data_IF_487155585221
#
_entry.id   IF_487155585221
#
_cell.length_a   1.000
_cell.length_b   1.000
_cell.length_c   1.000
_cell.angle_alpha   90.00
_cell.angle_beta   90.00
_cell.angle_gamma   90.00
#
_symmetry.space_group_name_H-M   'P 1'
#
loop_
_entity.id
_entity.type
_entity.pdbx_description
1 polymer ?
#
# COMPACT_ATOMS: atom_id res chain seq x y z
N UNK A 1 -74.29 -11.88 38.30
CA UNK A 1 -73.69 -11.60 36.87
C UNK A 1 -73.02 -10.31 36.72
N UNK A 2 -71.82 -10.02 35.72
CA UNK A 2 -71.22 -11.07 35.04
C UNK A 2 -69.85 -10.06 34.08
N UNK A 3 -68.78 -10.70 34.25
CA UNK A 3 -67.92 -9.96 33.43
C UNK A 3 -67.39 -8.66 34.01
N UNK A 4 -65.65 -8.06 33.63
CA UNK A 4 -64.61 -8.93 33.01
C UNK A 4 -63.82 -8.00 33.58
N UNK A 5 -62.65 -9.29 34.05
CA UNK A 5 -61.52 -8.40 33.92
C UNK A 5 -60.48 -7.65 33.02
N UNK A 6 -60.35 -6.38 32.83
CA UNK A 6 -59.54 -5.78 31.93
C UNK A 6 -57.83 -6.09 32.50
N UNK A 7 -57.51 -6.87 31.39
CA UNK A 7 -55.96 -7.58 31.89
C UNK A 7 -55.04 -6.52 31.31
N UNK A 8 -53.90 -6.05 31.96
CA UNK A 8 -52.96 -5.42 31.75
C UNK A 8 -52.26 -5.68 30.25
N UNK A 9 -52.14 -4.64 29.57
CA UNK A 9 -51.78 -4.73 27.83
C UNK A 9 -50.17 -3.39 28.41
N UNK A 10 -49.50 -4.04 28.95
CA UNK A 10 -47.96 -3.74 29.19
C UNK A 10 -47.24 -3.65 27.33
N UNK A 11 -47.53 -3.08 26.97
CA UNK A 11 -46.60 -3.14 25.14
C UNK A 11 -45.11 -2.70 25.53
N UNK A 12 -44.37 -3.86 25.96
CA UNK A 12 -43.23 -3.84 26.12
C UNK A 12 -42.68 -3.30 24.46
N UNK A 13 -41.91 -2.27 24.58
CA UNK A 13 -41.56 -1.82 22.81
C UNK A 13 -40.09 -2.46 22.93
N UNK A 14 -40.00 -3.26 21.59
CA UNK A 14 -39.31 -4.09 21.69
C UNK A 14 -37.95 -3.04 20.76
N UNK A 15 -37.32 -3.07 21.29
CA UNK A 15 -36.09 -2.11 20.94
C UNK A 15 -35.02 -3.28 19.78
N UNK A 16 -35.45 -3.27 18.54
CA UNK A 16 -35.14 -3.64 17.36
C UNK A 16 -33.35 -3.62 17.27
N UNK A 17 -32.35 -3.59 18.05
CA UNK A 17 -31.08 -3.22 18.04
C UNK A 17 -30.98 -3.76 16.72
N UNK A 18 -30.51 -3.01 15.83
CA UNK A 18 -29.93 -3.49 14.35
C UNK A 18 -28.53 -3.30 14.26
N UNK A 19 -27.85 -4.72 14.69
CA UNK A 19 -26.32 -4.47 14.48
C UNK A 19 -26.42 -5.60 13.33
N UNK A 20 -26.04 -4.16 12.75
CA UNK A 20 -25.57 -4.38 10.83
C UNK A 20 -24.02 -5.09 11.18
N UNK A 21 -24.36 -6.37 11.05
CA UNK A 21 -23.09 -7.02 10.83
C UNK A 21 -22.59 -6.94 9.74
N UNK A 22 -21.40 -6.63 10.19
CA UNK A 22 -19.97 -6.56 8.93
C UNK A 22 -19.98 -7.93 8.59
N UNK A 23 -20.28 -7.66 6.69
CA UNK A 23 -20.51 -9.36 6.13
C UNK A 23 -19.01 -8.69 6.28
N UNK A 24 -18.34 -10.09 6.98
CA UNK A 24 -16.72 -10.56 6.66
C UNK A 24 -16.81 -11.75 5.65
N UNK A 25 -17.20 -10.81 4.36
CA UNK A 25 -16.67 -11.67 2.97
C UNK A 25 -14.99 -11.75 3.48
N UNK A 26 -15.11 -12.74 3.94
CA UNK A 26 -13.57 -13.33 4.49
C UNK A 26 -13.08 -14.47 2.82
N UNK A 27 -12.10 -13.48 2.12
CA UNK A 27 -11.28 -14.49 1.03
C UNK A 27 -10.15 -14.17 1.59
N UNK A 28 -10.31 -15.11 2.86
CA UNK A 28 -9.01 -16.02 3.29
C UNK A 28 -8.17 -16.25 1.96
N UNK A 29 -6.51 -15.51 1.94
CA UNK A 29 -6.21 -15.84 1.20
C UNK A 29 -5.89 -17.60 1.11
N UNK A 30 -5.53 -18.21 0.12
CA UNK A 30 -5.76 -19.72 -0.01
C UNK A 30 -4.10 -20.37 0.97
N UNK A 31 -4.68 -20.73 1.71
CA UNK A 31 -3.91 -21.84 2.71
C UNK A 31 -2.50 -22.50 1.88
N UNK A 32 -1.39 -21.93 2.54
CA UNK A 32 -0.33 -22.65 1.46
C UNK A 32 0.76 -21.49 1.05
N UNK A 33 0.63 -20.71 0.97
CA UNK A 33 1.84 -19.53 0.18
C UNK A 33 2.16 -19.17 1.39
N UNK A 34 2.95 -19.00 2.51
CA UNK A 34 3.66 -17.92 3.19
C UNK A 34 4.43 -17.20 2.06
N UNK A 35 3.48 -16.17 1.55
CA UNK A 35 4.49 -15.28 1.21
C UNK A 35 5.59 -14.59 1.42
N UNK A 36 6.80 -15.16 0.91
CA UNK A 36 8.02 -14.92 1.69
C UNK A 36 7.94 -13.13 1.72
N UNK A 37 8.73 -12.36 2.18
CA UNK A 37 9.05 -10.99 2.48
C UNK A 37 9.76 -10.63 1.03
N UNK A 38 10.21 -10.84 0.28
CA UNK A 38 10.66 -10.92 -0.86
C UNK A 38 9.57 -11.04 -2.08
N UNK A 39 8.99 -12.09 -1.78
CA UNK A 39 8.09 -12.33 -2.59
C UNK A 39 9.21 -12.92 -4.24
N UNK A 40 8.62 -13.21 -5.21
CA UNK A 40 8.99 -13.93 -6.66
C UNK A 40 9.63 -12.36 -7.33
N UNK A 41 10.77 -12.39 -7.55
CA UNK A 41 11.47 -11.50 -8.38
C UNK A 41 11.86 -12.01 -9.45
N UNK A 42 11.66 -12.65 -10.50
CA UNK A 42 12.07 -13.90 -11.54
C UNK A 42 13.60 -13.54 -11.90
N UNK A 43 13.61 -12.16 -12.36
CA UNK A 43 14.46 -11.49 -13.67
C UNK A 43 15.45 -11.07 -12.78
N UNK A 44 15.26 -10.72 -11.50
CA UNK A 44 16.36 -10.30 -10.55
C UNK A 44 16.71 -8.80 -10.51
N UNK A 45 15.41 -8.03 -11.36
CA UNK A 45 15.81 -6.57 -11.22
C UNK A 45 14.99 -5.48 -10.08
N UNK A 46 14.67 -6.56 -8.97
CA UNK A 46 14.33 -6.10 -7.31
C UNK A 46 13.35 -5.43 -7.71
N UNK A 47 12.25 -5.63 -8.42
CA UNK A 47 11.06 -5.50 -8.28
C UNK A 47 10.16 -6.89 -8.13
N UNK A 48 9.29 -6.98 -7.89
CA UNK A 48 8.75 -8.29 -7.73
C UNK A 48 7.48 -8.59 -8.84
N UNK A 49 7.61 -10.07 -9.29
CA UNK A 49 7.03 -10.14 -10.20
C UNK A 49 5.24 -9.99 -10.56
N UNK A 50 4.96 -9.74 -9.35
CA UNK A 50 3.19 -9.34 -9.56
C UNK A 50 2.80 -8.04 -9.18
N UNK A 51 3.82 -7.46 -8.95
CA UNK A 51 3.64 -5.49 -9.23
C UNK A 51 4.40 -5.04 -10.59
N UNK A 52 5.05 -6.23 -10.96
CA UNK A 52 5.63 -5.48 -12.73
C UNK A 52 4.21 -5.73 -13.46
N UNK A 53 3.35 -7.09 -13.36
CA UNK A 53 1.97 -7.42 -13.96
C UNK A 53 1.61 -6.34 -13.86
N UNK A 54 0.91 -6.07 -12.57
CA UNK A 54 0.26 -4.99 -12.12
C UNK A 54 0.50 -3.17 -12.96
N UNK A 55 1.95 -3.40 -12.99
CA UNK A 55 2.42 -1.85 -13.60
C UNK A 55 1.93 -1.95 -15.26
N UNK A 56 2.45 -3.34 -15.96
CA UNK A 56 2.44 -3.21 -17.07
C UNK A 56 1.22 -3.62 -17.64
N UNK A 57 0.23 -3.92 -16.95
CA UNK A 57 -1.54 -4.09 -17.38
C UNK A 57 -2.35 -2.85 -17.10
N UNK A 58 -1.29 -1.91 -16.02
CA UNK A 58 -2.47 -0.25 -15.58
C UNK A 58 -1.77 0.36 -16.53
N UNK A 59 -0.55 0.90 -16.69
CA UNK A 59 0.31 1.13 -17.45
C UNK A 59 1.00 1.41 -18.38
N UNK A 60 0.29 0.98 -19.58
CA UNK A 60 1.56 -0.19 -20.45
C UNK A 60 2.07 0.92 -21.80
N UNK A 61 3.28 0.16 -22.10
CA UNK A 61 3.97 1.02 -22.58
C UNK A 61 3.64 0.95 -24.13
N UNK A 62 3.70 1.61 -25.29
CA UNK A 62 4.43 3.34 -25.07
C UNK A 62 3.90 3.85 -24.42
N UNK A 63 2.44 3.99 -24.77
CA UNK A 63 1.93 5.14 -24.07
C UNK A 63 2.11 5.79 -22.65
N UNK A 64 2.60 4.93 -21.42
CA UNK A 64 2.70 5.16 -20.24
C UNK A 64 4.19 5.26 -19.68
N UNK A 65 5.02 5.02 -20.78
CA UNK A 65 6.25 4.32 -20.89
C UNK A 65 7.11 5.43 -19.72
N UNK A 66 6.99 6.37 -19.62
CA UNK A 66 7.30 7.26 -18.17
C UNK A 66 6.58 7.20 -16.47
N UNK A 67 5.43 6.90 -16.85
CA UNK A 67 4.56 6.33 -15.51
C UNK A 67 4.94 5.01 -14.81
N UNK A 68 5.23 3.80 -15.89
CA UNK A 68 5.57 2.55 -15.78
C UNK A 68 6.68 2.66 -15.10
N UNK A 69 8.36 2.93 -15.91
CA UNK A 69 9.17 3.43 -15.35
C UNK A 69 9.08 3.98 -13.98
N UNK A 70 8.57 5.35 -13.63
CA UNK A 70 8.19 5.90 -12.76
C UNK A 70 8.37 5.06 -10.94
N UNK A 71 6.85 3.70 -11.79
CA UNK A 71 6.37 2.94 -10.69
C UNK A 71 7.20 1.87 -10.12
N UNK A 72 8.11 1.38 -11.36
CA UNK A 72 9.23 0.40 -11.19
C UNK A 72 10.63 1.08 -10.28
N UNK A 73 10.79 1.74 -10.59
CA UNK A 73 11.87 2.34 -9.55
C UNK A 73 11.62 2.74 -8.78
N UNK A 74 9.82 3.09 -8.13
CA UNK A 74 9.68 3.63 -6.51
C UNK A 74 9.25 1.73 -6.31
N UNK A 75 8.93 1.13 -6.71
CA UNK A 75 8.40 -0.15 -6.30
C UNK A 75 9.85 -0.93 -5.83
N UNK A 76 11.03 -0.98 -6.72
CA UNK A 76 12.43 -1.33 -6.64
C UNK A 76 12.88 -0.30 -5.22
N UNK A 77 13.01 0.51 -4.94
CA UNK A 77 13.14 1.10 -4.08
C UNK A 77 12.66 1.05 -2.31
N UNK A 78 11.20 0.42 -2.56
CA UNK A 78 10.42 0.14 -1.34
C UNK A 78 10.48 -1.41 -1.31
N UNK A 79 10.58 -2.27 -2.06
CA UNK A 79 11.34 -3.35 -2.03
C UNK A 79 12.73 -3.86 -1.42
N UNK A 80 13.46 -2.93 -1.47
CA UNK A 80 14.81 -2.68 -0.66
C UNK A 80 14.85 -1.87 0.38
N UNK A 81 13.52 -1.36 0.63
CA UNK A 81 13.44 -0.49 2.65
C UNK A 81 12.95 -2.23 2.84
N UNK A 82 12.44 -2.93 2.63
CA UNK A 82 11.38 -3.62 3.09
C UNK A 82 12.59 -5.18 3.18
N UNK A 83 13.51 -5.12 2.46
CA UNK A 83 14.36 -6.63 2.57
C UNK A 83 15.49 -5.83 3.44
N UNK A 84 16.05 -4.72 3.89
CA UNK A 84 17.16 -3.96 4.50
C UNK A 84 16.57 -3.41 5.78
N UNK A 85 15.05 -3.96 6.34
CA UNK A 85 14.75 -2.86 7.40
C UNK A 85 15.00 -3.11 8.54
N UNK A 86 16.22 -4.29 8.97
CA UNK A 86 16.97 -4.79 10.13
C UNK A 86 18.15 -3.62 9.84
N UNK A 87 18.71 -3.24 8.94
CA UNK A 87 19.93 -2.05 8.48
C UNK A 87 19.50 -0.85 8.35
N UNK A 88 20.10 -0.15 9.40
CA UNK A 88 19.67 1.63 9.64
C UNK A 88 20.24 2.40 8.42
N UNK A 89 21.40 2.04 8.26
CA UNK A 89 21.99 2.91 6.95
C UNK A 89 21.35 2.55 5.59
N UNK A 90 21.21 1.41 5.25
CA UNK A 90 20.59 0.59 3.70
C UNK A 90 18.88 1.40 4.50
N UNK A 91 18.92 1.58 4.99
CA UNK A 91 16.79 1.52 5.72
C UNK A 91 16.95 3.42 5.42
N UNK A 92 17.81 4.20 5.98
CA UNK A 92 17.88 5.63 5.27
C UNK A 92 18.10 5.69 4.16
N UNK A 93 19.05 4.95 3.46
CA UNK A 93 19.55 5.07 1.60
C UNK A 93 18.27 4.35 0.94
N UNK A 94 17.08 3.33 1.16
CA UNK A 94 16.43 2.75 0.31
C UNK A 94 14.86 4.09 0.54
N UNK A 95 14.83 4.63 1.73
CA UNK A 95 13.53 5.59 2.14
C UNK A 95 14.29 6.76 1.21
N UNK A 96 15.66 7.32 1.14
CA UNK A 96 16.08 8.66 0.18
C UNK A 96 14.91 7.79 -1.13
N UNK A 97 15.84 6.53 -1.87
CA UNK A 97 15.85 6.61 -3.37
C UNK A 97 14.30 6.37 -3.43
N UNK A 98 13.10 5.91 -2.18
CA UNK A 98 11.68 6.06 -2.47
C UNK A 98 11.27 7.64 -2.63
N UNK A 99 12.11 8.59 -1.68
CA UNK A 99 11.59 9.64 -2.09
C UNK A 99 11.98 10.54 -3.53
N UNK A 100 13.28 10.09 -4.36
CA UNK A 100 13.86 10.29 -5.41
C UNK A 100 12.60 9.44 -6.40
N UNK A 101 12.21 8.72 -6.28
CA UNK A 101 11.13 7.69 -6.90
C UNK A 101 9.77 8.34 -7.16
N UNK A 102 10.00 8.70 -6.11
CA UNK A 102 8.20 9.99 -5.91
C UNK A 102 8.48 11.00 -6.66
N UNK A 103 9.45 11.67 -6.50
CA UNK A 103 9.27 13.08 -7.11
C UNK A 103 10.01 12.86 -8.23
N UNK A 104 10.25 11.69 -9.08
CA UNK A 104 9.94 11.39 -10.47
C UNK A 104 8.49 11.00 -10.74
N UNK A 105 7.74 10.72 -9.85
CA UNK A 105 6.21 9.92 -10.38
C UNK A 105 5.61 11.35 -10.13
N UNK A 106 5.98 12.32 -9.02
CA UNK A 106 5.04 13.57 -8.90
C UNK A 106 5.55 14.68 -10.44
N UNK A 107 6.54 14.43 -11.03
CA UNK A 107 6.86 15.16 -12.32
C UNK A 107 6.10 14.58 -13.12
N UNK A 108 6.41 13.46 -13.51
CA UNK A 108 5.40 12.78 -15.07
C UNK A 108 4.32 12.18 -14.80
N UNK A 109 3.08 12.73 -13.61
CA UNK A 109 2.33 12.92 -12.65
C UNK A 109 1.79 13.81 -12.38
N UNK A 110 1.95 15.30 -12.43
CA UNK A 110 1.97 16.25 -11.61
C UNK A 110 0.24 16.49 -11.32
N UNK A 111 -0.81 16.00 -11.69
CA UNK A 111 -2.49 16.21 -11.42
C UNK A 111 -2.53 15.21 -10.81
N UNK A 112 -2.17 14.06 -10.88
CA UNK A 112 -3.03 12.09 -10.30
C UNK A 112 -1.95 11.36 -9.89
N UNK A 113 -0.48 11.62 -9.52
CA UNK A 113 0.42 10.92 -8.94
C UNK A 113 -0.07 10.14 -7.60
N UNK A 114 -0.69 10.93 -6.63
CA UNK A 114 -1.32 10.47 -5.45
C UNK A 114 -2.30 9.08 -5.68
N UNK A 115 -3.55 9.14 -6.56
CA UNK A 115 -4.46 7.69 -6.20
C UNK A 115 -3.35 6.78 -7.15
N UNK A 116 -2.36 6.90 -7.97
CA UNK A 116 -1.54 5.68 -8.62
C UNK A 116 -0.85 5.59 -7.59
N UNK A 117 -0.01 6.59 -6.68
CA UNK A 117 1.53 5.95 -5.82
C UNK A 117 0.92 5.55 -4.85
N UNK A 118 -0.62 5.66 -4.05
CA UNK A 118 -0.87 4.72 -2.98
C UNK A 118 -2.00 3.42 -3.42
N UNK A 119 -2.32 3.33 -4.43
CA UNK A 119 -2.69 1.93 -5.24
C UNK A 119 -1.65 1.04 -5.13
N UNK A 120 -0.51 1.45 -6.25
CA UNK A 120 0.71 0.81 -5.86
C UNK A 120 1.33 0.13 -4.91
N UNK A 121 1.79 1.52 -3.77
CA UNK A 121 2.18 1.04 -2.46
C UNK A 121 1.02 -0.36 -1.60
N UNK A 122 -0.21 0.24 -1.67
CA UNK A 122 -1.08 -0.72 -1.42
C UNK A 122 -0.60 -2.40 -1.66
N UNK A 123 -0.62 -2.66 -3.16
CA UNK A 123 0.13 -3.80 -3.54
C UNK A 123 1.59 -4.04 -3.01
N UNK A 124 2.46 -3.21 -3.02
CA UNK A 124 3.61 -3.73 -2.50
C UNK A 124 3.69 -4.11 -0.99
N UNK A 125 2.67 -3.59 -0.34
CA UNK A 125 2.52 -3.79 1.31
C UNK A 125 1.43 -4.79 1.33
N UNK A 126 0.72 -5.39 0.84
CA UNK A 126 -0.22 -6.31 1.00
C UNK A 126 -0.60 -7.62 1.77
N UNK A 127 0.67 -7.76 2.53
CA UNK A 127 0.84 -8.79 3.40
C UNK A 127 1.38 -7.70 5.19
N UNK A 128 0.82 -8.51 5.68
CA UNK A 128 1.16 -7.90 7.35
C UNK A 128 3.08 -8.03 7.71
N UNK A 129 3.74 -8.59 7.38
CA UNK A 129 5.00 -9.14 7.07
C UNK A 129 5.63 -7.76 6.67
N UNK A 130 5.17 -7.68 5.21
CA UNK A 130 5.80 -6.06 4.41
C UNK A 130 5.36 -5.44 4.82
N UNK A 131 4.40 -4.69 5.61
CA UNK A 131 4.06 -4.02 6.05
C UNK A 131 4.62 -3.01 7.37
N UNK A 132 4.71 -4.59 8.29
CA UNK A 132 5.81 -4.12 9.59
C UNK A 132 7.17 -3.79 8.95
N UNK A 133 7.75 -4.49 7.82
CA UNK A 133 9.07 -4.06 7.44
C UNK A 133 9.43 -3.02 6.76
N UNK A 134 8.56 -2.37 5.94
CA UNK A 134 8.28 -1.00 5.69
C UNK A 134 8.06 0.13 6.93
N UNK A 135 7.43 0.07 7.85
CA UNK A 135 7.41 0.65 8.77
C UNK A 135 8.75 0.53 10.04
N UNK A 136 9.27 -0.56 10.00
CA UNK A 136 10.49 -0.64 10.57
C UNK A 136 11.84 0.23 9.84
N UNK A 137 11.83 0.54 8.41
CA UNK A 137 12.30 0.95 7.83
C UNK A 137 12.12 2.47 7.66
N UNK A 138 11.11 2.63 7.73
CA UNK A 138 10.90 4.47 8.17
C UNK A 138 11.29 4.65 9.51
N UNK A 139 10.96 4.08 10.69
CA UNK A 139 11.59 4.06 12.15
C UNK A 139 13.21 4.73 11.94
N UNK A 140 13.84 3.70 11.06
CA UNK A 140 15.04 4.11 11.12
C UNK A 140 15.48 5.49 10.80
N UNK A 141 14.76 6.11 9.73
CA UNK A 141 15.02 7.34 8.69
C UNK A 141 14.11 8.34 9.77
N UNK A 142 13.18 8.43 10.79
CA UNK A 142 12.42 9.16 11.56
C UNK A 142 13.30 10.13 12.25
N UNK A 143 14.59 10.14 12.28
CA UNK A 143 15.45 11.20 12.82
C UNK A 143 16.09 11.80 11.62
N UNK A 144 16.08 11.92 10.73
CA UNK A 144 17.19 11.90 9.51
C UNK A 144 16.38 13.00 8.66
N UNK A 145 16.62 14.55 8.52
CA UNK A 145 16.05 15.33 7.45
C UNK A 145 16.71 14.51 6.21
N UNK A 146 15.52 14.17 5.42
CA UNK A 146 15.77 13.32 4.12
C UNK A 146 14.91 14.92 2.99
N UNK A 147 16.06 15.87 2.71
CA UNK A 147 14.96 16.77 1.76
C UNK A 147 14.51 16.50 0.58
N UNK A 148 13.31 16.86 0.32
CA UNK A 148 12.71 16.88 -1.66
C UNK A 148 13.45 17.75 -1.95
N UNK A 149 13.87 17.28 -3.37
CA UNK A 149 14.58 18.33 -4.00
C UNK A 149 13.49 19.27 -4.82
N UNK A 150 14.16 20.58 -4.87
CA UNK A 150 13.04 21.78 -5.39
C UNK A 150 12.44 21.37 -7.25
N UNK A 151 10.84 21.16 -6.44
CA UNK A 151 10.31 20.78 -7.69
C UNK A 151 10.81 21.04 -9.20
N UNK A 152 11.42 22.11 -10.02
CA UNK A 152 11.77 21.87 -10.95
C UNK A 152 13.07 21.31 -11.07
N UNK A 153 13.29 20.39 -10.52
CA UNK A 153 14.48 19.10 -10.47
C UNK A 153 14.28 18.02 -10.43
N UNK A 154 12.64 18.02 -10.27
CA UNK A 154 12.42 16.46 -9.64
C UNK A 154 12.20 15.53 -10.92
N UNK A 155 12.17 16.38 -12.60
CA UNK A 155 12.42 14.74 -13.64
C UNK A 155 13.99 14.91 -13.88
N UNK A 156 14.80 14.91 -12.90
CA UNK A 156 16.70 14.78 -12.77
C UNK A 156 16.31 13.31 -11.67
N UNK A 157 15.23 13.36 -11.30
CA UNK A 157 15.03 12.01 -10.12
C UNK A 157 14.97 11.02 -10.80
N UNK A 158 14.47 10.83 -12.15
CA UNK A 158 13.60 9.62 -13.30
C UNK A 158 15.21 8.89 -13.41
N UNK A 159 14.91 7.49 -13.30
CA UNK A 159 15.84 6.70 -13.77
C UNK A 159 15.88 6.20 -14.81
#
# INVERSE_FOLDING_TARGET
MLMGRLKRMAGAILLVTFFGGCGSETSAPPAGAVLSLAGTDANNDGVRDDIETYIDATYPAPANADTNRALRQYAKAAQSSILDADDAAKSIAHVTDRFRALECLMARRATDFHPVFVELRARILDTNPRSEAYLKADGQAAAVNIPLRPAEQWVGACL
#
